data_IF_982797237123
#
_entry.id   IF_982797237123
#
_cell.length_a   1.000
_cell.length_b   1.000
_cell.length_c   1.000
_cell.angle_alpha   90.00
_cell.angle_beta   90.00
_cell.angle_gamma   90.00
#
_symmetry.space_group_name_H-M   'P 1'
#
loop_
_entity.id
_entity.type
_entity.pdbx_description
1 polymer ?
#
# COMPACT_ATOMS: atom_id res chain seq x y z
N UNK A 1 10.84 -11.43 2.76
CA UNK A 1 10.02 -11.48 4.18
C UNK A 1 10.54 -11.23 5.18
N UNK A 2 11.40 -11.47 5.93
CA UNK A 2 12.21 -10.98 7.01
C UNK A 2 12.72 -9.45 7.23
N UNK A 3 13.03 -8.75 5.98
CA UNK A 3 13.22 -7.30 5.95
C UNK A 3 11.77 -6.58 6.33
N UNK A 4 10.50 -6.92 5.25
CA UNK A 4 9.24 -6.47 5.45
C UNK A 4 8.70 -6.80 6.99
N UNK A 5 8.64 -8.33 7.95
CA UNK A 5 8.31 -8.01 9.24
C UNK A 5 8.71 -7.13 10.25
N UNK A 6 9.94 -6.97 10.07
CA UNK A 6 10.83 -6.00 10.90
C UNK A 6 10.17 -4.00 10.35
N UNK A 7 10.10 -4.10 8.69
CA UNK A 7 9.72 -2.73 8.84
C UNK A 7 8.24 -2.32 9.03
N UNK A 8 7.54 -3.51 8.57
CA UNK A 8 6.08 -3.52 9.53
C UNK A 8 6.06 -3.34 10.95
N UNK A 9 6.75 -3.88 11.94
CA UNK A 9 7.12 -3.90 13.61
C UNK A 9 7.41 -2.48 13.54
N UNK A 10 8.42 -2.09 12.56
CA UNK A 10 9.22 -0.36 13.23
C UNK A 10 7.64 0.48 12.80
N UNK A 11 6.93 0.24 11.74
CA UNK A 11 5.71 0.80 11.66
C UNK A 11 4.75 1.02 12.88
N UNK A 12 4.75 0.08 13.06
CA UNK A 12 3.58 -0.18 14.54
C UNK A 12 4.19 0.47 15.74
N UNK A 13 5.20 0.73 15.63
CA UNK A 13 5.63 2.12 16.70
C UNK A 13 5.13 2.83 16.49
N UNK A 14 4.65 3.35 15.54
CA UNK A 14 4.46 5.32 15.52
C UNK A 14 2.61 4.67 15.83
N UNK A 15 2.06 5.86 16.24
CA UNK A 15 0.75 6.20 16.63
C UNK A 15 -0.39 6.69 14.90
N UNK A 16 -0.09 5.38 13.90
CA UNK A 16 -0.64 5.91 12.90
C UNK A 16 -1.85 4.67 12.40
N UNK A 17 -3.30 4.83 12.20
CA UNK A 17 -3.79 4.22 11.37
C UNK A 17 -2.98 3.67 9.82
N UNK A 18 -3.16 2.45 9.37
CA UNK A 18 -2.21 1.60 8.59
C UNK A 18 -3.14 0.82 7.65
N UNK A 19 -3.37 1.43 6.22
CA UNK A 19 -3.87 0.52 5.20
C UNK A 19 -2.95 0.39 4.16
N UNK A 20 -2.66 -1.23 4.02
CA UNK A 20 -2.41 -1.85 2.74
C UNK A 20 -3.01 -1.96 1.43
N UNK A 21 -2.53 -1.64 0.07
CA UNK A 21 -3.40 -1.52 -1.07
C UNK A 21 -2.53 -2.22 -1.82
N UNK A 22 -2.95 -3.27 -2.18
CA UNK A 22 -2.43 -3.80 -3.34
C UNK A 22 -2.77 -3.99 -5.07
N UNK A 23 -2.08 -4.23 -5.73
CA UNK A 23 -2.62 -4.28 -7.10
C UNK A 23 -3.56 -4.58 -7.80
N UNK A 24 -4.65 -4.98 -8.25
CA UNK A 24 -5.93 -5.26 -8.58
C UNK A 24 -5.60 -6.51 -9.81
N UNK A 25 -6.71 -7.11 -10.72
CA UNK A 25 -6.15 -8.11 -11.75
C UNK A 25 -6.10 -7.32 -12.87
N UNK A 26 -6.61 -5.59 -12.78
CA UNK A 26 -6.22 -4.80 -13.81
C UNK A 26 -5.40 -3.69 -13.88
N UNK A 27 -4.28 -4.01 -13.12
CA UNK A 27 -2.91 -3.55 -13.24
C UNK A 27 -2.48 -3.37 -14.83
N UNK A 28 -1.61 -1.99 -14.84
CA UNK A 28 -1.08 -1.86 -16.04
C UNK A 28 0.38 -2.06 -15.54
N UNK A 29 0.95 -2.57 -14.85
CA UNK A 29 2.21 -2.21 -14.25
C UNK A 29 2.74 -3.75 -14.78
N UNK A 30 4.07 -3.66 -14.88
CA UNK A 30 4.56 -4.62 -15.11
C UNK A 30 4.86 -5.83 -13.60
N UNK A 31 4.54 -6.98 -13.60
CA UNK A 31 4.47 -7.85 -12.41
C UNK A 31 5.54 -7.87 -11.73
N UNK A 32 6.42 -7.73 -10.89
CA UNK A 32 7.59 -8.67 -10.16
C UNK A 32 7.51 -9.77 -10.27
N UNK A 33 8.23 -10.72 -10.67
CA UNK A 33 8.55 -12.41 -10.92
C UNK A 33 7.61 -12.95 -9.06
N UNK A 34 8.15 -12.11 -8.61
CA UNK A 34 7.91 -12.48 -6.57
C UNK A 34 6.52 -11.67 -5.91
N UNK A 35 6.28 -10.83 -6.97
CA UNK A 35 5.03 -9.98 -6.36
C UNK A 35 3.99 -10.93 -5.81
N UNK A 36 3.32 -12.01 -6.27
CA UNK A 36 2.73 -12.76 -5.88
C UNK A 36 2.72 -13.37 -4.26
N UNK A 37 4.48 -14.02 -4.08
CA UNK A 37 4.57 -14.03 -2.95
C UNK A 37 4.70 -13.46 -2.37
N UNK A 38 5.59 -11.91 -2.27
CA UNK A 38 5.25 -11.08 -1.34
C UNK A 38 4.18 -10.44 -1.32
N UNK A 39 2.81 -10.45 -2.11
CA UNK A 39 2.02 -10.02 -1.55
C UNK A 39 1.14 -11.18 -0.67
N UNK A 40 1.01 -12.26 -0.78
CA UNK A 40 0.45 -12.75 0.25
C UNK A 40 1.30 -13.04 1.45
N UNK A 41 2.59 -13.04 1.42
CA UNK A 41 3.04 -12.72 2.57
C UNK A 41 3.31 -11.63 3.45
N UNK A 42 3.12 -10.25 3.01
CA UNK A 42 2.32 -9.04 3.16
C UNK A 42 1.26 -9.13 3.99
N UNK A 43 0.36 -9.42 2.95
CA UNK A 43 -1.46 -10.03 3.35
C UNK A 43 -1.18 -11.06 4.94
N UNK A 44 0.00 -12.08 5.08
CA UNK A 44 -0.45 -12.60 6.38
C UNK A 44 0.02 -11.58 7.84
N UNK A 45 1.20 -10.92 7.23
CA UNK A 45 1.59 -9.93 8.40
C UNK A 45 0.49 -9.43 8.32
N UNK A 46 0.06 -8.44 7.48
CA UNK A 46 -1.26 -7.91 7.67
C UNK A 46 -2.27 -7.62 8.76
N UNK A 47 -3.04 -8.94 8.57
CA UNK A 47 -3.52 -9.98 9.04
C UNK A 47 -3.37 -10.20 10.73
N UNK A 48 -2.00 -11.03 10.33
CA UNK A 48 -1.21 -11.12 12.05
C UNK A 48 -0.74 -9.93 12.86
N UNK A 49 -1.06 -8.67 12.30
CA UNK A 49 -0.72 -6.96 13.14
C UNK A 49 -1.95 -6.50 12.90
N UNK A 50 -3.24 -7.10 12.71
CA UNK A 50 -4.62 -6.58 12.53
C UNK A 50 -4.24 -5.19 11.50
N UNK A 51 -3.77 -5.15 10.89
CA UNK A 51 -3.43 -4.13 9.57
C UNK A 51 -5.00 -4.38 8.43
N UNK A 52 -5.87 -3.43 8.56
CA UNK A 52 -6.51 -3.30 7.06
C UNK A 52 -5.72 -3.55 5.76
N UNK A 53 -5.71 -4.28 4.96
CA UNK A 53 -5.59 -4.88 3.55
C UNK A 53 -6.43 -5.03 2.72
N UNK A 54 -6.59 -4.12 1.43
CA UNK A 54 -7.16 -4.39 -0.14
C UNK A 54 -6.86 -4.68 -1.05
N UNK A 55 -7.32 -5.26 -2.25
CA UNK A 55 -6.61 -4.76 -3.40
C UNK A 55 -7.29 -3.99 -3.62
N UNK A 56 -6.77 -2.88 -4.88
CA UNK A 56 -7.44 -2.58 -5.60
C UNK A 56 -7.80 -2.92 -7.19
N UNK A 57 -8.66 -1.93 -7.78
CA UNK A 57 -9.23 -2.71 -9.08
C UNK A 57 -8.28 -2.82 -10.01
N UNK A 58 -7.36 -1.72 -10.28
CA UNK A 58 -6.59 -1.72 -10.90
C UNK A 58 -4.92 -1.45 -10.17
N UNK A 59 -4.34 -0.37 -10.92
CA UNK A 59 -3.14 0.02 -10.05
C UNK A 59 -3.21 0.53 -8.72
N UNK A 60 -2.67 0.07 -7.48
CA UNK A 60 -2.84 0.54 -6.03
C UNK A 60 -2.33 1.71 -5.77
N UNK A 61 -1.39 3.05 -6.68
CA UNK A 61 -1.59 4.29 -6.20
C UNK A 61 -2.53 4.79 -7.21
N UNK A 62 -3.49 4.63 -7.75
CA UNK A 62 -4.52 5.12 -8.51
C UNK A 62 -5.71 5.39 -7.16
N UNK A 63 -6.00 3.93 -6.67
CA UNK A 63 -6.77 4.00 -5.46
C UNK A 63 -6.26 4.65 -4.24
N UNK A 64 -5.19 4.58 -4.10
CA UNK A 64 -4.60 5.27 -2.75
C UNK A 64 -4.73 6.83 -2.98
N UNK A 65 -4.40 7.35 -4.04
CA UNK A 65 -4.28 8.72 -4.55
C UNK A 65 -5.77 9.37 -4.57
N UNK A 66 -6.68 8.46 -4.80
CA UNK A 66 -8.46 8.86 -4.62
C UNK A 66 -8.93 8.53 -3.24
N UNK A 67 -8.80 7.71 -2.46
CA UNK A 67 -8.18 7.88 -1.09
C UNK A 67 -7.76 8.89 -0.15
N UNK A 68 -6.85 9.47 -0.51
CA UNK A 68 -6.09 10.54 -0.30
C UNK A 68 -6.61 12.02 -0.28
N UNK A 69 -7.23 11.97 -2.12
CA UNK A 69 -7.99 12.94 -2.35
C UNK A 69 -9.36 13.28 -2.04
N UNK A 70 -9.58 12.44 -1.78
CA UNK A 70 -11.21 12.15 -0.87
C UNK A 70 -11.15 12.72 0.68
N UNK A 71 -10.02 12.26 1.22
CA UNK A 71 -9.97 12.49 2.49
C UNK A 71 -10.17 11.35 3.57
N UNK A 72 -10.25 10.33 3.14
CA UNK A 72 -10.07 8.72 3.13
C UNK A 72 -9.31 8.45 4.09
N UNK A 73 -8.11 8.62 3.70
CA UNK A 73 -6.58 8.61 4.37
C UNK A 73 -5.65 10.03 4.77
N UNK A 74 -4.85 10.32 5.48
CA UNK A 74 -4.34 11.67 5.48
C UNK A 74 -2.66 11.69 4.45
N UNK A 75 -2.25 10.33 4.21
CA UNK A 75 -1.00 10.95 3.36
C UNK A 75 -0.92 9.39 2.72
N UNK A 76 0.11 8.83 1.70
CA UNK A 76 0.58 7.69 1.14
C UNK A 76 1.94 7.45 1.07
N UNK A 77 2.22 6.14 1.32
CA UNK A 77 3.50 6.13 1.74
C UNK A 77 3.72 5.29 0.00
N UNK A 78 4.28 5.70 -0.42
CA UNK A 78 4.83 5.21 -2.10
C UNK A 78 6.27 5.81 -2.93
N UNK A 79 6.74 4.93 -3.51
CA UNK A 79 7.73 5.20 -4.21
C UNK A 79 7.41 5.73 -5.80
N UNK A 80 6.15 5.38 -5.62
CA UNK A 80 5.80 5.98 -7.09
C UNK A 80 5.15 7.39 -7.21
N UNK A 81 5.69 8.27 -7.72
CA UNK A 81 5.56 9.60 -8.02
C UNK A 81 4.14 10.28 -8.71
N UNK A 82 3.50 9.24 -9.76
CA UNK A 82 2.04 9.42 -10.07
C UNK A 82 1.58 9.63 -9.70
N UNK A 83 1.33 9.11 -7.82
CA UNK A 83 0.28 9.59 -7.03
C UNK A 83 0.15 10.73 -7.46
N UNK A 84 0.83 12.06 -7.68
CA UNK A 84 0.55 13.25 -7.82
C UNK A 84 -0.62 13.57 -8.56
N UNK A 85 -0.27 12.98 -10.23
CA UNK A 85 -0.86 12.71 -11.01
C UNK A 85 -2.70 12.45 -11.21
N UNK A 86 -2.32 11.33 -10.41
CA UNK A 86 -3.89 10.82 -9.74
C UNK A 86 -4.59 11.67 -8.45
N UNK A 87 -4.30 12.63 -7.91
CA UNK A 87 -4.57 13.75 -7.47
C UNK A 87 -4.36 13.58 -6.00
N UNK A 88 -2.86 12.61 -5.32
CA UNK A 88 -2.95 12.86 -4.48
C UNK A 88 -2.67 14.22 -3.69
N UNK A 89 -2.62 14.64 -2.62
CA UNK A 89 -2.33 15.37 -1.72
C UNK A 89 -0.91 15.38 -0.69
N UNK A 90 -1.06 14.11 -0.16
CA UNK A 90 0.36 13.71 0.96
C UNK A 90 1.15 12.61 0.28
N UNK A 91 2.37 12.69 0.32
CA UNK A 91 3.07 11.70 -0.32
C UNK A 91 4.24 11.77 0.72
N UNK A 92 5.03 10.35 0.89
CA UNK A 92 5.72 10.00 1.76
C UNK A 92 6.33 9.38 0.67
N UNK A 93 7.90 9.55 0.71
CA UNK A 93 8.84 8.56 0.36
C UNK A 93 9.53 7.67 1.08
#
# INVERSE_FOLDING_TARGET
>A
LRVLFFRVAALLKRPVLRLFVFNGPHTTKDRHPMEKELTSGMKDLAEAFSIEHRAASGDAVVDLALLNAHGVIDSILTDDLEAFLYGAHAVIQ
#
